data_IF_474062555448
#
_entry.id   IF_474062555448
#
_cell.length_a   1.000
_cell.length_b   1.000
_cell.length_c   1.000
_cell.angle_alpha   90.00
_cell.angle_beta   90.00
_cell.angle_gamma   90.00
#
_symmetry.space_group_name_H-M   'P 1'
#
loop_
_entity.id
_entity.type
_entity.pdbx_description
1 polymer ?
#
# COMPACT_ATOMS: atom_id res chain seq x y z
N UNK A 1 -1.85 25.05 -44.41
CA UNK A 1 -2.97 24.01 -44.12
C UNK A 1 -2.67 23.79 -42.68
N UNK A 2 -3.52 24.14 -41.66
CA UNK A 2 -3.22 23.45 -40.22
C UNK A 2 -4.31 22.46 -39.97
N UNK A 3 -3.94 21.63 -39.50
CA UNK A 3 -4.17 20.31 -39.44
C UNK A 3 -5.41 20.20 -37.84
N UNK A 4 -6.39 20.82 -38.00
CA UNK A 4 -7.75 21.06 -36.47
C UNK A 4 -6.87 19.50 -35.60
N UNK A 5 -6.31 19.47 -34.24
CA UNK A 5 -6.75 18.27 -33.98
C UNK A 5 -8.02 17.85 -33.14
N UNK A 6 -7.78 16.51 -32.94
CA UNK A 6 -9.06 15.85 -32.76
C UNK A 6 -9.85 16.18 -31.34
N UNK A 7 -11.30 16.93 -31.63
CA UNK A 7 -11.64 17.63 -30.18
C UNK A 7 -12.40 16.51 -29.51
N UNK A 8 -11.89 16.09 -28.05
CA UNK A 8 -12.31 15.06 -27.27
C UNK A 8 -13.87 15.12 -27.52
N UNK A 9 -14.72 13.69 -27.59
CA UNK A 9 -16.21 13.36 -27.77
C UNK A 9 -16.58 14.20 -26.66
N UNK A 10 -17.08 15.05 -26.63
CA UNK A 10 -18.51 15.78 -25.64
C UNK A 10 -19.60 14.65 -25.58
N UNK A 11 -19.68 14.18 -24.17
CA UNK A 11 -20.47 13.38 -23.55
C UNK A 11 -21.50 14.11 -23.56
N UNK A 12 -22.91 13.63 -23.62
CA UNK A 12 -24.13 13.93 -23.20
C UNK A 12 -24.50 13.52 -22.29
N UNK A 13 -25.06 14.23 -20.96
CA UNK A 13 -25.19 13.86 -19.86
C UNK A 13 -26.10 12.80 -19.67
N UNK A 14 -26.61 11.81 -19.86
CA UNK A 14 -26.96 10.38 -18.96
C UNK A 14 -27.65 10.99 -18.17
N UNK A 15 -29.02 11.02 -18.15
CA UNK A 15 -29.74 11.31 -16.49
C UNK A 15 -29.14 10.20 -15.82
N UNK A 16 -28.72 11.10 -14.48
CA UNK A 16 -28.30 10.09 -13.17
C UNK A 16 -29.39 9.52 -12.66
N UNK A 17 -29.47 7.94 -12.74
CA UNK A 17 -30.64 6.98 -12.10
C UNK A 17 -30.88 7.77 -10.65
N UNK A 18 -31.96 8.16 -10.75
CA UNK A 18 -32.38 8.57 -9.32
C UNK A 18 -31.66 8.21 -7.95
N UNK A 19 -31.81 8.98 -7.17
CA UNK A 19 -30.60 9.21 -5.48
C UNK A 19 -31.86 8.64 -5.01
N UNK A 20 -31.54 6.78 -5.14
CA UNK A 20 -32.17 5.85 -4.00
C UNK A 20 -31.21 6.05 -3.16
N UNK A 21 -31.81 7.12 -2.35
CA UNK A 21 -31.14 7.33 -1.10
C UNK A 21 -30.29 6.27 -0.15
N UNK A 22 -29.02 6.28 0.71
CA UNK A 22 -28.23 5.58 0.80
C UNK A 22 -29.53 4.37 1.55
N UNK A 23 -29.30 3.11 1.63
CA UNK A 23 -29.69 1.91 2.64
C UNK A 23 -29.29 2.29 4.31
N UNK A 24 -30.22 2.00 5.00
CA UNK A 24 -30.00 2.27 6.10
C UNK A 24 -28.63 1.56 6.71
N UNK A 25 -27.82 0.28 6.03
CA UNK A 25 -26.83 0.11 6.52
C UNK A 25 -25.37 0.79 5.98
N UNK A 26 -25.67 1.55 4.62
CA UNK A 26 -24.88 2.49 3.91
C UNK A 26 -24.77 3.81 4.71
N UNK A 27 -25.99 4.04 5.13
CA UNK A 27 -26.01 5.22 6.20
C UNK A 27 -25.38 5.71 7.26
N UNK A 28 -25.79 3.95 7.79
CA UNK A 28 -24.66 3.69 9.43
C UNK A 28 -23.56 3.89 9.14
N UNK A 29 -22.65 3.02 7.95
CA UNK A 29 -21.65 3.34 7.23
C UNK A 29 -20.99 4.16 7.33
N UNK A 30 -21.57 5.02 6.50
CA UNK A 30 -21.00 6.46 6.16
C UNK A 30 -21.12 6.99 7.36
N UNK A 31 -21.79 7.03 8.61
CA UNK A 31 -21.20 7.67 10.02
C UNK A 31 -20.68 6.87 10.88
N UNK A 32 -19.65 6.17 10.29
CA UNK A 32 -18.86 5.80 11.31
C UNK A 32 -17.50 6.23 10.79
N UNK A 33 -16.07 6.60 11.68
CA UNK A 33 -14.53 7.14 11.56
C UNK A 33 -13.91 6.52 10.83
N UNK A 34 -13.44 6.85 9.53
CA UNK A 34 -13.22 6.71 8.19
C UNK A 34 -12.22 5.04 8.86
N UNK A 35 -11.75 4.73 9.80
CA UNK A 35 -10.77 3.65 10.35
C UNK A 35 -12.00 2.45 10.35
N UNK A 36 -12.82 3.28 11.27
CA UNK A 36 -13.70 1.98 11.71
C UNK A 36 -14.35 1.83 10.49
N UNK A 37 -14.85 2.40 9.36
CA UNK A 37 -15.00 2.15 8.08
C UNK A 37 -14.53 0.94 7.48
N UNK A 38 -13.02 1.24 7.41
CA UNK A 38 -12.32 0.63 6.58
C UNK A 38 -12.08 -1.23 7.50
N UNK A 39 -11.89 -0.79 8.51
CA UNK A 39 -11.75 -2.13 9.53
C UNK A 39 -13.16 -3.12 9.04
N UNK A 40 -14.17 -2.45 9.18
CA UNK A 40 -15.51 -3.15 8.86
C UNK A 40 -15.38 -3.96 7.78
N UNK A 41 -15.16 -3.13 6.77
CA UNK A 41 -14.59 -3.87 5.07
C UNK A 41 -13.54 -4.89 5.37
N UNK A 42 -12.79 -4.75 6.10
CA UNK A 42 -11.61 -6.24 6.16
C UNK A 42 -11.72 -7.16 6.75
N UNK A 43 -13.12 -6.49 8.04
CA UNK A 43 -12.99 -7.81 8.73
C UNK A 43 -14.71 -8.56 8.32
N UNK A 44 -15.57 -7.96 7.22
CA UNK A 44 -16.11 -8.51 6.61
C UNK A 44 -15.87 -9.79 5.52
N UNK A 45 -14.67 -9.03 4.86
CA UNK A 45 -14.03 -9.38 3.74
C UNK A 45 -13.37 -10.84 4.43
N UNK A 46 -12.43 -11.13 5.36
CA UNK A 46 -12.06 -11.78 6.10
C UNK A 46 -12.81 -13.38 7.05
N UNK A 47 -13.68 -12.72 7.37
CA UNK A 47 -14.95 -13.50 8.17
C UNK A 47 -14.80 -14.91 7.44
N UNK A 48 -14.32 -15.77 8.55
CA UNK A 48 -14.14 -16.76 8.35
C UNK A 48 -13.16 -18.04 6.90
N UNK A 49 -12.21 -16.72 6.93
CA UNK A 49 -11.04 -17.38 6.01
C UNK A 49 -9.85 -17.26 6.94
N UNK A 50 -9.21 -18.43 6.91
CA UNK A 50 -7.58 -18.26 7.73
C UNK A 50 -6.80 -17.24 7.01
N UNK A 51 -6.62 -17.03 5.56
CA UNK A 51 -6.23 -16.30 4.94
C UNK A 51 -7.35 -16.12 3.57
N UNK A 52 -6.68 -14.19 3.47
CA UNK A 52 -7.26 -13.45 2.11
C UNK A 52 -7.20 -12.95 1.55
N UNK A 53 -5.85 -12.72 0.56
CA UNK A 53 -6.14 -11.65 -0.44
C UNK A 53 -7.38 -10.77 -0.36
N UNK A 54 -6.34 -9.35 -0.15
CA UNK A 54 -7.55 -8.14 0.29
C UNK A 54 -7.65 -7.38 -0.86
N UNK A 55 -7.42 -8.11 -2.42
CA UNK A 55 -8.18 -7.65 -3.62
C UNK A 55 -9.43 -6.82 -3.32
N UNK A 56 -10.63 -7.75 -3.04
CA UNK A 56 -11.60 -7.22 -2.61
C UNK A 56 -11.80 -6.00 -1.79
N UNK A 57 -11.23 -5.58 -0.98
CA UNK A 57 -11.36 -4.30 -0.22
C UNK A 57 -10.12 -3.25 -0.95
N UNK A 58 -8.80 -3.77 -1.07
CA UNK A 58 -7.96 -2.51 -1.99
C UNK A 58 -8.59 -2.03 -3.24
N UNK A 59 -9.45 -2.83 -3.83
CA UNK A 59 -10.29 -2.47 -5.34
C UNK A 59 -11.57 -2.11 -5.03
N UNK A 60 -12.35 -2.02 -4.09
CA UNK A 60 -13.61 -1.56 -3.20
C UNK A 60 -13.20 0.52 -3.22
N UNK A 61 -14.63 0.73 -4.11
CA UNK A 61 -14.42 2.14 -4.28
C UNK A 61 -14.25 2.53 -2.92
N UNK A 62 -15.28 2.30 -1.46
CA UNK A 62 -15.06 2.82 -0.40
C UNK A 62 -13.40 2.26 0.11
N UNK A 63 -13.30 0.99 0.12
CA UNK A 63 -11.89 1.03 0.43
C UNK A 63 -10.71 1.48 0.24
N UNK A 64 -10.45 1.91 -1.32
CA UNK A 64 -9.51 2.01 -2.03
C UNK A 64 -9.36 3.80 -1.40
N UNK A 65 -10.89 4.59 -1.29
CA UNK A 65 -10.61 5.89 -1.03
C UNK A 65 -10.06 6.36 0.39
N UNK A 66 -10.42 4.80 1.34
CA UNK A 66 -9.69 4.81 2.74
C UNK A 66 -8.21 4.85 3.44
N UNK A 67 -8.17 3.72 2.35
CA UNK A 67 -6.46 3.03 2.55
C UNK A 67 -5.41 3.94 2.83
N UNK A 68 -5.74 4.93 1.55
CA UNK A 68 -4.41 6.48 1.61
C UNK A 68 -4.27 7.05 2.39
N UNK A 69 -5.56 7.11 3.04
CA UNK A 69 -5.69 8.52 3.69
C UNK A 69 -5.12 7.66 5.53
N UNK A 70 -5.61 6.85 5.94
CA UNK A 70 -5.54 6.53 6.62
C UNK A 70 -3.80 5.55 6.80
N UNK A 71 -3.41 5.50 5.89
CA UNK A 71 -1.89 4.85 6.12
C UNK A 71 -1.00 5.80 6.58
N UNK A 72 -1.37 7.27 5.28
CA UNK A 72 -0.72 8.30 6.03
C UNK A 72 -0.66 8.61 7.28
N UNK A 73 -2.02 8.69 8.07
CA UNK A 73 -1.73 9.08 9.36
C UNK A 73 -1.28 7.77 10.19
N UNK A 74 -1.27 6.65 9.95
CA UNK A 74 -0.34 5.51 10.74
C UNK A 74 0.76 6.43 10.50
N UNK A 75 1.53 6.40 9.16
CA UNK A 75 2.97 6.60 8.96
C UNK A 75 3.54 7.88 10.12
N UNK A 76 2.09 9.19 9.81
CA UNK A 76 2.50 10.52 10.80
C UNK A 76 2.19 9.73 12.46
N UNK A 77 1.83 9.63 12.62
CA UNK A 77 1.46 8.76 14.10
C UNK A 77 2.50 7.81 14.63
N UNK A 78 3.28 7.43 13.72
CA UNK A 78 4.65 6.89 13.99
C UNK A 78 5.69 7.42 14.03
N UNK A 79 5.71 8.80 13.57
CA UNK A 79 6.83 9.81 12.98
C UNK A 79 7.56 9.99 11.53
N UNK A 80 6.90 9.47 10.77
CA UNK A 80 7.32 9.56 9.53
C UNK A 80 6.08 10.51 8.77
N UNK A 81 6.21 11.75 8.44
CA UNK A 81 5.43 12.53 7.86
C UNK A 81 5.88 12.47 6.39
N UNK A 82 5.01 13.57 5.64
CA UNK A 82 5.33 13.18 3.88
C UNK A 82 6.53 13.67 3.56
N UNK A 83 7.27 14.86 3.87
CA UNK A 83 8.40 15.12 4.21
C UNK A 83 9.82 14.29 4.44
N UNK A 84 9.19 13.17 5.07
CA UNK A 84 10.13 12.31 5.89
C UNK A 84 10.92 11.31 4.84
N UNK A 85 9.87 10.84 3.28
CA UNK A 85 10.07 10.26 2.49
C UNK A 85 9.46 10.76 1.06
N UNK A 86 10.35 10.15 -0.18
CA UNK A 86 10.26 11.02 -1.50
C UNK A 86 9.47 9.69 -2.16
N UNK A 87 9.55 8.73 -2.30
CA UNK A 87 8.33 7.95 -2.88
C UNK A 87 8.09 6.55 -1.97
N UNK A 88 7.03 6.07 -2.70
CA UNK A 88 6.37 4.48 -2.17
C UNK A 88 6.25 3.71 -2.95
N UNK A 89 6.67 2.49 -2.33
CA UNK A 89 7.27 1.31 -3.38
C UNK A 89 6.35 0.19 -2.96
N UNK A 90 5.74 -0.50 -4.01
CA UNK A 90 5.17 -1.82 -3.89
C UNK A 90 5.44 -2.85 -3.89
N UNK A 91 6.11 -3.86 -2.48
CA UNK A 91 6.88 -5.08 -2.61
C UNK A 91 5.98 -6.02 -2.95
N UNK A 92 4.79 -6.51 -3.22
CA UNK A 92 3.78 -7.15 -4.21
C UNK A 92 2.84 -6.22 -5.13
N UNK A 93 2.41 -7.48 -6.19
CA UNK A 93 1.27 -7.12 -7.12
C UNK A 93 0.29 -6.49 -6.28
N UNK A 94 -0.22 -7.48 -4.74
CA UNK A 94 -1.20 -6.61 -3.90
C UNK A 94 -1.07 -5.52 -3.13
N UNK A 95 0.36 -5.23 -3.24
CA UNK A 95 0.49 -3.72 -2.70
C UNK A 95 -0.07 -2.23 -3.80
N UNK A 96 0.00 -2.62 -5.37
CA UNK A 96 -0.15 -1.41 -5.83
C UNK A 96 -1.32 -1.21 -5.62
N UNK A 97 -2.68 -1.63 -5.72
CA UNK A 97 -3.59 -0.81 -5.49
C UNK A 97 -3.53 0.22 -3.93
N UNK A 98 -2.28 -0.15 -3.23
CA UNK A 98 -2.12 0.19 -1.64
C UNK A 98 -1.47 1.82 -2.16
N UNK A 99 -0.42 1.44 -2.90
CA UNK A 99 0.42 2.63 -3.42
C UNK A 99 -0.45 3.51 -4.49
N UNK A 100 -0.89 3.03 -5.07
CA UNK A 100 -2.06 4.29 -5.98
C UNK A 100 -2.57 4.91 -4.79
N UNK A 101 -3.53 4.31 -4.23
CA UNK A 101 -4.33 5.42 -2.92
C UNK A 101 -3.62 6.19 -2.10
N UNK A 102 -2.29 5.65 -1.91
CA UNK A 102 -1.42 6.42 -0.87
C UNK A 102 -0.95 8.02 -1.81
N UNK A 103 -0.95 7.83 -3.07
CA UNK A 103 -0.73 8.68 -3.53
C UNK A 103 -1.72 10.14 -4.09
N UNK A 104 -2.57 9.10 -4.28
CA UNK A 104 -4.20 10.13 -4.29
C UNK A 104 -4.56 10.49 -3.01
N UNK A 105 -4.05 9.90 -1.85
CA UNK A 105 -4.31 10.76 -0.37
C UNK A 105 -3.29 11.60 -0.56
N UNK A 106 -2.25 11.30 -0.51
CA UNK A 106 -1.21 12.95 -0.56
C UNK A 106 -1.84 13.89 -1.56
N UNK A 107 -1.70 13.66 -2.43
CA UNK A 107 -2.29 14.60 -3.48
C UNK A 107 -3.63 15.20 -3.34
N UNK A 108 -4.40 14.76 -2.42
CA UNK A 108 -5.83 15.38 -1.79
C UNK A 108 -4.98 16.20 -0.77
N UNK A 109 -4.09 16.06 -0.14
CA UNK A 109 -3.53 17.09 0.39
C UNK A 109 -2.31 18.12 0.29
N UNK A 110 -2.39 18.41 -1.12
CA UNK A 110 -1.37 18.98 -1.92
C UNK A 110 -0.45 18.29 -1.28
N UNK A 111 0.44 17.63 -1.19
CA UNK A 111 1.10 16.85 -1.25
C UNK A 111 1.76 15.99 -2.53
N UNK A 112 2.87 16.38 -2.83
CA UNK A 112 3.65 15.46 -4.19
C UNK A 112 4.05 13.58 -3.37
N UNK A 113 3.87 12.79 -3.75
CA UNK A 113 4.23 11.56 -3.22
C UNK A 113 4.36 10.92 -4.58
N UNK A 114 5.24 10.13 -5.24
CA UNK A 114 5.88 9.53 -6.20
C UNK A 114 5.73 7.58 -5.83
N UNK A 115 4.75 7.34 -6.78
CA UNK A 115 4.57 5.75 -6.21
C UNK A 115 5.31 5.07 -7.31
N UNK A 116 6.01 3.66 -6.77
CA UNK A 116 6.71 2.41 -7.99
C UNK A 116 6.37 1.09 -7.49
N UNK A 117 6.86 0.61 -8.39
CA UNK A 117 6.55 -1.07 -8.61
C UNK A 117 7.90 -1.61 -8.84
N UNK A 118 8.44 -2.43 -8.04
CA UNK A 118 9.91 -3.94 -8.11
C UNK A 118 9.50 -4.28 -9.08
N UNK A 119 9.78 -4.75 -10.42
CA UNK A 119 9.67 -5.72 -11.25
C UNK A 119 11.05 -6.56 -11.82
N UNK A 120 11.32 -7.59 -11.83
CA UNK A 120 12.16 -8.73 -12.61
C UNK A 120 13.27 -8.32 -14.08
N UNK A 121 11.76 -7.44 -15.28
CA UNK A 121 12.00 -7.14 -16.28
C UNK A 121 12.98 -5.54 -15.95
N UNK A 122 13.57 -5.49 -16.73
CA UNK A 122 14.34 -4.28 -17.10
C UNK A 122 13.51 -3.39 -17.78
N UNK A 123 13.64 -1.77 -17.32
CA UNK A 123 14.30 -1.41 -15.89
C UNK A 123 13.48 -1.79 -15.03
N UNK A 124 14.44 -2.34 -13.61
CA UNK A 124 13.41 -3.38 -12.48
C UNK A 124 12.88 -2.34 -11.70
N UNK A 125 12.90 -1.15 -11.56
CA UNK A 125 12.14 -0.20 -11.02
C UNK A 125 11.00 0.38 -11.82
N UNK A 126 9.64 0.03 -11.68
CA UNK A 126 8.49 0.76 -12.61
C UNK A 126 7.83 2.37 -12.11
N UNK A 127 8.16 3.26 -12.60
CA UNK A 127 7.33 4.57 -12.08
C UNK A 127 8.44 5.83 -12.02
N UNK A 128 8.47 7.15 -11.62
CA UNK A 128 9.68 8.05 -11.72
C UNK A 128 10.90 7.13 -11.06
N UNK A 129 11.80 7.98 -11.03
CA UNK A 129 13.44 7.47 -10.62
C UNK A 129 13.64 7.71 -9.27
N UNK A 130 13.76 6.45 -8.70
CA UNK A 130 14.08 6.54 -6.83
C UNK A 130 15.56 6.72 -6.91
N UNK A 131 16.12 6.89 -7.80
CA UNK A 131 17.62 6.98 -7.70
C UNK A 131 18.25 8.01 -6.25
N UNK A 132 18.85 8.23 -5.37
CA UNK A 132 19.20 8.52 -4.31
C UNK A 132 18.01 9.51 -3.28
N UNK A 133 16.95 8.69 -3.45
CA UNK A 133 15.71 8.76 -2.78
C UNK A 133 15.46 7.86 -1.62
N UNK A 134 15.20 8.76 -0.25
CA UNK A 134 14.49 8.11 0.47
C UNK A 134 12.92 7.15 0.04
N UNK A 135 12.55 5.83 0.32
CA UNK A 135 11.65 5.38 0.07
C UNK A 135 10.79 4.68 1.30
N UNK A 136 9.84 4.32 0.93
CA UNK A 136 8.91 3.46 2.20
C UNK A 136 8.69 2.36 0.75
N UNK A 137 8.45 1.54 1.26
CA UNK A 137 7.98 0.48 0.99
C UNK A 137 6.55 -0.52 1.40
N UNK A 138 5.89 -0.84 0.62
CA UNK A 138 4.86 -0.95 1.11
C UNK A 138 4.24 -2.71 0.84
N UNK A 139 3.38 -3.25 1.34
CA UNK A 139 2.87 -4.56 1.36
C UNK A 139 0.95 -4.62 1.74
N UNK A 140 0.89 -5.25 1.30
CA UNK A 140 -0.77 -5.37 2.14
C UNK A 140 -0.85 -5.79 2.83
N UNK A 141 -0.24 -7.35 3.03
CA UNK A 141 -0.01 -8.17 4.30
C UNK A 141 1.13 -8.36 4.63
N UNK A 142 1.24 -8.55 6.25
CA UNK A 142 3.11 -8.62 6.18
C UNK A 142 2.39 -9.71 7.94
N UNK A 143 2.69 -11.11 7.67
CA UNK A 143 2.43 -11.55 9.18
C UNK A 143 3.40 -12.84 9.22
N UNK A 144 4.21 -13.48 10.35
CA UNK A 144 4.42 -14.48 10.38
C UNK A 144 4.23 -15.25 9.77
N UNK A 145 2.63 -15.43 9.26
CA UNK A 145 1.63 -16.84 8.82
C UNK A 145 0.82 -16.56 7.22
N UNK A 146 1.91 -15.17 6.83
CA UNK A 146 1.03 -15.05 5.44
C UNK A 146 1.81 -15.99 4.33
N UNK A 147 1.92 -17.63 4.42
CA UNK A 147 1.59 -18.15 3.65
C UNK A 147 1.45 -17.98 1.40
N UNK A 148 0.32 -17.10 1.75
CA UNK A 148 0.00 -17.07 0.21
C UNK A 148 0.05 -15.56 -0.32
N UNK A 149 0.76 -14.94 -0.44
CA UNK A 149 0.69 -14.01 -1.47
C UNK A 149 2.05 -13.80 -2.52
N UNK A 150 1.35 -13.98 -3.78
CA UNK A 150 2.95 -13.81 -4.46
C UNK A 150 4.11 -13.14 -4.23
N UNK A 151 5.14 -13.53 -3.66
CA UNK A 151 6.61 -12.96 -3.37
C UNK A 151 6.94 -12.03 -2.51
N UNK A 152 5.66 -12.64 -1.13
CA UNK A 152 6.26 -11.43 -0.08
C UNK A 152 6.27 -12.29 1.22
N UNK A 153 6.14 -13.92 1.63
CA UNK A 153 6.38 -14.39 2.75
C UNK A 153 6.91 -15.94 2.76
N UNK A 154 7.96 -16.29 1.79
CA UNK A 154 8.48 -17.52 2.19
C UNK A 154 10.06 -16.31 2.67
N UNK A 155 9.78 -14.82 2.84
CA UNK A 155 11.25 -14.11 3.39
C UNK A 155 11.12 -13.97 5.11
N UNK A 156 9.90 -14.29 5.75
CA UNK A 156 10.61 -14.22 7.45
C UNK A 156 11.33 -15.22 8.00
N UNK A 157 11.25 -16.47 7.74
CA UNK A 157 11.62 -17.66 8.05
C UNK A 157 13.46 -17.78 7.34
N UNK A 158 13.33 -18.08 5.21
CA UNK A 158 14.32 -18.23 4.43
C UNK A 158 14.71 -17.14 3.49
N UNK A 159 14.60 -16.04 4.18
CA UNK A 159 15.58 -14.86 3.90
C UNK A 159 15.76 -14.49 1.96
N UNK A 160 15.23 -14.71 1.19
CA UNK A 160 15.86 -14.69 -0.05
C UNK A 160 14.53 -13.68 -1.14
N UNK A 161 13.90 -13.38 -0.93
CA UNK A 161 12.71 -12.57 -2.04
C UNK A 161 12.86 -11.14 -1.58
N UNK A 162 12.69 -10.60 -0.22
CA UNK A 162 12.93 -9.08 0.41
C UNK A 162 13.73 -9.09 -0.12
N UNK A 163 15.29 -9.70 -0.08
CA UNK A 163 16.66 -8.96 -0.07
C UNK A 163 16.86 -8.87 -1.25
N UNK A 164 16.07 -9.30 -2.41
CA UNK A 164 16.73 -8.92 -4.01
C UNK A 164 15.93 -7.44 -4.17
N UNK A 165 14.42 -7.31 -3.87
CA UNK A 165 13.64 -5.93 -3.33
C UNK A 165 14.59 -5.08 -3.00
N UNK A 166 14.91 -5.11 -2.12
CA UNK A 166 15.54 -3.96 -1.30
C UNK A 166 17.75 -4.00 -2.08
N UNK A 167 17.96 -5.03 -2.76
CA UNK A 167 18.79 -5.01 -4.01
C UNK A 167 18.61 -3.90 -5.13
N UNK A 168 17.74 -3.87 -5.86
CA UNK A 168 16.54 -3.36 -6.70
C UNK A 168 17.00 -1.62 -5.95
N UNK A 169 16.39 -1.41 -4.99
CA UNK A 169 16.66 -0.24 -4.43
C UNK A 169 17.64 0.20 -4.40
N UNK A 170 18.65 -0.43 -3.49
CA UNK A 170 19.98 -0.27 -3.22
C UNK A 170 20.97 0.04 -4.55
N UNK A 171 20.32 -0.90 -5.61
CA UNK A 171 21.27 -0.42 -6.72
C UNK A 171 20.73 0.88 -7.58
N UNK A 172 19.90 1.49 -7.45
CA UNK A 172 19.48 3.11 -7.47
C UNK A 172 20.26 3.88 -6.57
N UNK A 173 20.67 3.57 -5.20
CA UNK A 173 21.22 4.09 -4.55
C UNK A 173 20.50 4.74 -3.68
N UNK A 174 18.95 4.45 -3.09
CA UNK A 174 17.79 4.73 -2.82
C UNK A 174 17.76 4.09 -1.10
N UNK A 175 17.52 5.03 -0.27
CA UNK A 175 17.22 4.46 0.94
C UNK A 175 15.85 3.73 1.42
N UNK A 176 15.55 3.07 2.01
CA UNK A 176 14.64 2.23 2.89
C UNK A 176 14.44 3.07 3.87
N UNK A 177 13.60 3.64 4.38
CA UNK A 177 13.23 4.18 5.71
C UNK A 177 12.33 3.78 6.65
N UNK A 178 11.59 2.80 5.90
CA UNK A 178 10.69 1.81 6.41
C UNK A 178 9.47 1.17 5.85
N UNK A 179 9.38 -0.22 6.38
CA UNK A 179 7.97 -1.27 5.58
C UNK A 179 7.05 -0.71 6.03
N UNK A 180 5.87 -0.60 5.52
CA UNK A 180 4.70 -0.10 5.66
C UNK A 180 3.97 -1.16 5.53
N UNK A 181 2.61 -1.66 5.92
CA UNK A 181 1.23 -2.73 5.80
C UNK A 181 0.08 -2.05 5.98
N UNK A 182 -0.96 -2.89 5.08
CA UNK A 182 -1.88 -2.52 5.75
C UNK A 182 -2.38 -3.25 7.28
N UNK A 183 -2.31 -4.67 6.77
CA UNK A 183 -2.25 -5.78 7.68
C UNK A 183 -1.05 -6.09 8.65
N UNK A 184 -0.75 -5.95 9.88
CA UNK A 184 0.10 -6.44 10.29
C UNK A 184 -0.17 -7.69 11.11
N UNK A 185 1.33 -8.67 11.14
CA UNK A 185 0.65 -9.69 12.22
C UNK A 185 1.93 -10.02 13.52
N UNK A 186 2.88 -8.96 13.39
CA UNK A 186 3.92 -9.16 14.54
C UNK A 186 3.40 -8.49 15.87
N UNK A 187 3.08 -9.09 16.89
CA UNK A 187 2.77 -8.80 17.99
C UNK A 187 3.93 -8.38 19.15
N UNK A 188 4.43 -6.88 18.23
CA UNK A 188 6.10 -6.81 18.54
C UNK A 188 5.70 -5.26 19.06
N UNK A 189 5.85 -4.16 20.32
CA UNK A 189 5.49 -3.06 20.55
C UNK A 189 6.64 -2.09 19.78
N UNK A 190 7.67 -2.92 19.14
CA UNK A 190 8.12 -1.66 17.74
C UNK A 190 9.08 -2.77 16.78
N UNK A 191 7.46 -2.94 16.15
CA UNK A 191 8.42 -4.07 14.78
C UNK A 191 9.50 -3.76 14.22
N UNK A 192 10.46 -4.47 13.57
CA UNK A 192 10.81 -4.42 12.79
C UNK A 192 11.17 -5.80 11.77
N UNK A 193 11.15 -5.22 10.82
CA UNK A 193 11.71 -6.78 9.66
C UNK A 193 13.87 -6.28 9.15
N UNK A 194 14.19 -7.36 9.52
CA UNK A 194 15.21 -8.26 9.51
C UNK A 194 15.62 -8.30 7.64
N UNK A 195 16.46 -7.32 7.38
CA UNK A 195 16.55 -7.33 5.87
C UNK A 195 18.26 -8.07 5.29
N UNK A 196 18.50 -8.93 4.64
CA UNK A 196 19.48 -9.59 4.11
C UNK A 196 20.06 -9.28 2.92
N UNK A 197 21.25 -8.61 3.28
CA UNK A 197 21.65 -8.05 1.45
C UNK A 197 22.13 -9.82 0.79
N UNK A 198 21.90 -10.25 -0.06
CA UNK A 198 21.72 -11.38 -1.06
C UNK A 198 23.62 -11.24 -1.08
N UNK A 199 23.87 -10.29 -1.16
CA UNK A 199 25.18 -10.26 -2.48
C UNK A 199 26.22 -10.75 -0.87
N UNK A 200 26.22 -9.70 -0.09
CA UNK A 200 27.13 -9.28 0.93
C UNK A 200 26.54 -9.95 2.57
N UNK A 201 25.76 -10.50 2.58
CA UNK A 201 25.17 -11.37 3.90
C UNK A 201 25.11 -10.01 4.94
N UNK A 202 25.28 -8.14 4.43
CA UNK A 202 24.89 -7.59 5.42
C UNK A 202 23.29 -7.31 5.75
N UNK A 203 22.77 -7.47 7.21
CA UNK A 203 21.85 -7.26 8.14
C UNK A 203 21.47 -6.16 8.29
N UNK A 204 20.74 -5.94 8.07
CA UNK A 204 19.60 -4.53 8.08
C UNK A 204 18.58 -4.54 8.94
N UNK A 205 17.95 -4.20 10.13
CA UNK A 205 17.10 -3.84 10.86
C UNK A 205 15.88 -3.05 10.25
N UNK A 206 14.86 -3.03 9.92
CA UNK A 206 14.31 -1.65 9.39
C UNK A 206 13.04 -1.42 9.63
N UNK A 207 13.02 -0.65 9.98
CA UNK A 207 11.33 -0.04 11.02
C UNK A 207 9.85 -0.58 9.90
N UNK A 208 9.14 -1.81 11.01
CA UNK A 208 7.79 -2.03 10.67
C UNK A 208 6.26 -1.02 10.73
N UNK A 209 5.90 -0.52 10.31
CA UNK A 209 4.87 0.27 10.70
C UNK A 209 2.93 -0.57 10.11
N UNK A 210 2.28 -1.16 10.95
CA UNK A 210 1.02 -1.69 10.90
C UNK A 210 0.00 -0.69 10.61
N UNK A 211 -0.66 -1.07 9.50
CA UNK A 211 -2.04 -0.32 9.28
C UNK A 211 -2.82 -0.83 10.74
N UNK A 212 -3.53 -1.97 10.50
CA UNK A 212 -4.25 -2.93 11.11
C UNK A 212 -3.38 -4.20 11.75
N UNK A 213 -3.57 -4.36 13.30
CA UNK A 213 -3.17 -5.46 13.44
C UNK A 213 -4.30 -6.82 12.96
N UNK A 214 -3.31 -7.92 12.91
CA UNK A 214 -4.13 -9.19 12.40
C UNK A 214 -4.79 -9.84 13.67
N UNK A 215 -4.56 -9.03 15.05
CA UNK A 215 -5.40 -9.80 16.13
C UNK A 215 -6.58 -8.99 16.08
N UNK A 216 -6.65 -7.44 15.37
CA UNK A 216 -7.97 -6.64 15.86
C UNK A 216 -8.94 -6.99 14.29
N UNK A 217 -8.63 -8.08 12.98
CA UNK A 217 -9.81 -8.12 12.40
C UNK A 217 -10.41 -9.62 12.72
N UNK A 218 -9.98 -10.57 13.71
CA UNK A 218 -10.28 -11.77 13.75
C UNK A 218 -11.33 -11.82 15.04
#
# INVERSE_FOLDING_TARGET
>A
MSEEAPEFRKTVPTPRAADQGATPDEAAFALMEPRDQLKTLLRAHMADRPFSELSPVTFDHRGASLIGHIMLDTLEEQGYSIDDFDAVGALTAAAVPIVCSLMHAAASRGEALDGFVMDFVYPATKGPSIRGKRVILVDAWLSEKSYVQTSSLVTLRNGNELSLDFGIVDAQGATVVAIASLIGGVDIEEPTVRVIDPVDDTATDVPFIETFHESELH
#
